data_IF_708279167565
#
_entry.id   IF_708279167565
#
_cell.length_a   1.000
_cell.length_b   1.000
_cell.length_c   1.000
_cell.angle_alpha   90.00
_cell.angle_beta   90.00
_cell.angle_gamma   90.00
#
_symmetry.space_group_name_H-M   'P 1'
#
loop_
_entity.id
_entity.type
_entity.pdbx_description
1 polymer ?
#
# COMPACT_ATOMS: atom_id res chain seq x y z
N UNK A 1 12.44 -14.73 -9.65
CA UNK A 1 11.24 -15.34 -8.33
C UNK A 1 11.15 -16.74 -8.38
N UNK A 2 11.80 -17.57 -7.51
CA UNK A 2 11.49 -18.54 -7.63
C UNK A 2 9.84 -19.12 -7.01
N UNK A 3 9.46 -20.24 -7.78
CA UNK A 3 7.91 -20.96 -7.82
C UNK A 3 7.57 -20.96 -6.02
N UNK A 4 7.98 -21.28 -5.32
CA UNK A 4 8.39 -21.45 -3.69
C UNK A 4 8.14 -20.41 -3.09
N UNK A 5 8.99 -18.99 -3.29
CA UNK A 5 8.60 -17.66 -2.90
C UNK A 5 7.47 -17.21 -3.09
N UNK A 6 7.02 -17.23 -4.28
CA UNK A 6 5.26 -17.01 -4.93
C UNK A 6 4.44 -17.64 -4.03
N UNK A 7 4.77 -18.97 -3.69
CA UNK A 7 3.10 -20.04 -3.35
C UNK A 7 3.36 -19.46 -1.62
N UNK A 8 4.36 -19.44 -1.23
CA UNK A 8 4.75 -19.11 0.65
C UNK A 8 3.68 -17.42 0.73
N UNK A 9 4.39 -16.80 -0.19
CA UNK A 9 3.86 -15.20 -0.62
C UNK A 9 2.37 -15.47 0.14
N UNK A 10 1.61 -15.96 -1.08
CA UNK A 10 0.18 -16.25 -1.46
C UNK A 10 -0.65 -16.82 -0.27
N UNK A 11 0.21 -17.95 0.23
CA UNK A 11 -0.70 -18.59 1.36
C UNK A 11 -0.52 -17.48 2.71
N UNK A 12 0.47 -16.50 2.58
CA UNK A 12 0.96 -15.80 3.75
C UNK A 12 0.03 -14.81 3.66
N UNK A 13 -0.54 -14.14 2.80
CA UNK A 13 -1.40 -12.97 2.22
C UNK A 13 -3.01 -13.72 2.63
N UNK A 14 -3.33 -14.87 2.20
CA UNK A 14 -4.33 -15.75 2.25
C UNK A 14 -4.87 -15.71 3.96
N UNK A 15 -4.02 -16.61 4.62
CA UNK A 15 -3.81 -16.76 6.01
C UNK A 15 -4.20 -15.17 6.88
N UNK A 16 -3.34 -14.07 6.62
CA UNK A 16 -3.34 -12.78 7.02
C UNK A 16 -4.86 -12.30 6.70
N UNK A 17 -5.43 -12.36 5.30
CA UNK A 17 -6.56 -12.06 5.17
C UNK A 17 -7.47 -12.69 6.26
N UNK A 18 -7.70 -14.16 6.27
CA UNK A 18 -8.80 -14.73 6.95
C UNK A 18 -8.55 -14.44 8.57
N UNK A 19 -7.27 -13.93 9.21
CA UNK A 19 -7.37 -13.73 10.71
C UNK A 19 -7.94 -12.69 10.80
N UNK A 20 -7.66 -11.20 9.55
CA UNK A 20 -8.09 -10.01 9.66
C UNK A 20 -9.84 -10.21 9.31
N UNK A 21 -10.36 -10.82 8.50
CA UNK A 21 -11.87 -11.29 8.39
C UNK A 21 -12.56 -11.54 9.66
N UNK A 22 -11.77 -12.29 10.14
CA UNK A 22 -12.33 -13.27 11.36
C UNK A 22 -11.69 -12.70 13.17
N UNK A 23 -11.02 -11.20 12.97
CA UNK A 23 -10.99 -10.39 14.27
C UNK A 23 -10.31 -11.20 15.15
N UNK A 24 -9.41 -12.09 14.66
CA UNK A 24 -9.00 -12.86 15.20
C UNK A 24 -6.85 -12.53 15.36
N UNK A 25 -6.61 -11.35 14.99
CA UNK A 25 -5.37 -10.65 15.47
C UNK A 25 -5.31 -9.51 16.40
N UNK A 26 -4.45 -10.39 17.60
CA UNK A 26 -4.40 -9.15 18.57
C UNK A 26 -3.95 -8.03 18.47
N UNK A 27 -4.59 -7.30 18.43
CA UNK A 27 -3.80 -5.67 17.88
C UNK A 27 -3.35 -5.03 19.21
N UNK A 28 -1.90 -5.70 18.79
CA UNK A 28 -0.69 -4.98 19.87
C UNK A 28 -0.52 -3.57 19.07
N UNK A 29 -1.27 -2.01 19.72
CA UNK A 29 -0.39 -0.96 19.16
C UNK A 29 0.14 -0.37 19.44
N UNK A 30 1.66 0.07 19.16
CA UNK A 30 2.85 1.11 19.70
C UNK A 30 3.00 1.59 18.82
N UNK A 31 3.57 2.97 19.36
CA UNK A 31 3.89 4.29 18.75
C UNK A 31 5.26 4.18 18.29
N UNK A 32 5.36 4.40 17.11
CA UNK A 32 6.15 4.85 16.11
C UNK A 32 6.63 5.40 14.43
N UNK A 33 7.35 5.47 14.66
CA UNK A 33 7.69 6.78 13.09
C UNK A 33 7.16 6.24 11.74
N UNK A 34 5.91 6.75 11.63
CA UNK A 34 5.27 6.17 10.11
C UNK A 34 5.87 6.68 9.22
N UNK A 35 6.74 7.66 8.87
CA UNK A 35 7.51 8.28 8.05
C UNK A 35 8.82 7.23 7.95
N UNK A 36 9.15 7.00 8.60
CA UNK A 36 10.45 5.85 8.52
C UNK A 36 9.81 4.61 8.10
N UNK A 37 8.72 3.93 8.89
CA UNK A 37 8.38 2.98 8.20
C UNK A 37 7.95 2.79 6.77
N UNK A 38 7.62 3.73 6.25
CA UNK A 38 7.44 3.83 4.85
C UNK A 38 8.71 4.30 4.07
N UNK A 39 9.75 4.74 4.52
CA UNK A 39 11.30 4.68 3.96
C UNK A 39 12.08 3.37 4.09
N UNK A 40 11.41 3.24 5.29
CA UNK A 40 12.03 1.51 5.18
C UNK A 40 11.50 0.87 4.18
N UNK A 41 10.18 0.48 4.01
CA UNK A 41 8.99 0.05 2.78
C UNK A 41 9.77 -0.02 1.10
N UNK A 42 9.96 1.44 0.82
CA UNK A 42 10.68 1.87 0.05
C UNK A 42 11.81 1.23 -0.32
N UNK A 43 13.08 1.51 0.60
CA UNK A 43 14.33 1.18 0.47
C UNK A 43 14.13 -0.28 0.45
N UNK A 44 12.78 -1.47 0.96
CA UNK A 44 12.90 -2.54 0.94
C UNK A 44 13.12 -3.31 -0.40
N UNK A 45 12.04 -2.33 -1.46
CA UNK A 45 12.06 -2.64 -2.99
C UNK A 45 13.77 -2.35 -3.83
N UNK A 46 14.02 -1.75 -3.17
CA UNK A 46 15.28 -1.17 -4.14
C UNK A 46 16.15 -1.87 -5.30
N UNK A 47 15.84 -3.34 -5.33
CA UNK A 47 16.57 -4.01 -6.49
C UNK A 47 15.51 -3.99 -7.84
N UNK A 48 14.01 -3.56 -7.26
CA UNK A 48 13.16 -3.46 -8.35
C UNK A 48 12.89 -2.21 -8.73
N UNK A 49 13.10 -1.54 -7.83
CA UNK A 49 13.25 0.01 -8.52
C UNK A 49 14.51 0.28 -9.68
N UNK A 50 15.41 -0.02 -8.82
CA UNK A 50 16.89 0.01 -9.38
C UNK A 50 16.54 -0.63 -10.60
N UNK A 51 16.74 -1.92 -11.25
CA UNK A 51 16.54 -2.55 -12.36
C UNK A 51 15.64 -1.91 -13.02
N UNK A 52 14.69 -0.71 -13.15
CA UNK A 52 14.03 0.08 -14.20
C UNK A 52 14.07 1.16 -14.03
N UNK A 53 14.86 1.72 -13.67
CA UNK A 53 15.33 2.97 -12.95
C UNK A 53 14.52 3.98 -13.20
N UNK A 54 13.92 3.39 -12.18
CA UNK A 54 13.00 4.40 -11.67
C UNK A 54 13.51 5.29 -10.68
N UNK A 55 12.98 6.84 -10.97
CA UNK A 55 13.05 8.22 -10.15
C UNK A 55 12.47 7.68 -8.71
N UNK A 56 12.45 8.62 -7.58
CA UNK A 56 11.73 9.03 -6.68
C UNK A 56 11.59 10.29 -6.09
N UNK A 57 10.61 10.98 -5.98
CA UNK A 57 10.21 12.07 -5.20
C UNK A 57 9.43 11.83 -3.94
N UNK A 58 10.06 11.54 -2.92
CA UNK A 58 9.41 11.82 -1.44
C UNK A 58 9.33 12.89 0.25
N UNK A 59 8.24 13.25 -0.36
CA UNK A 59 8.13 14.29 0.37
C UNK A 59 7.19 13.85 1.73
N UNK A 60 7.96 13.42 2.94
CA UNK A 60 7.07 12.73 4.08
C UNK A 60 7.49 13.63 5.22
N UNK A 61 6.50 14.30 5.97
CA UNK A 61 6.48 14.62 6.97
C UNK A 61 6.93 14.03 8.27
N UNK A 62 7.69 14.34 9.11
CA UNK A 62 8.26 13.30 10.57
C UNK A 62 6.42 13.19 11.24
N UNK A 63 6.07 12.12 11.35
CA UNK A 63 4.49 11.65 12.22
C UNK A 63 4.82 10.38 13.09
N UNK A 64 4.75 10.47 13.98
CA UNK A 64 4.16 9.87 15.04
C UNK A 64 3.06 8.79 15.09
N UNK A 65 3.06 8.11 14.45
CA UNK A 65 1.42 7.15 14.41
C UNK A 65 1.45 5.88 15.35
N UNK A 66 0.04 5.50 15.82
CA UNK A 66 0.15 4.80 17.44
C UNK A 66 -0.68 3.64 16.24
N UNK A 67 -0.27 2.40 16.19
CA UNK A 67 -0.88 1.32 15.28
C UNK A 67 -0.19 0.04 15.36
N UNK A 68 -0.84 -1.15 14.72
CA UNK A 68 -0.14 -2.42 14.41
C UNK A 68 1.13 -2.31 13.48
N UNK A 69 2.16 -1.67 14.08
CA UNK A 69 3.31 -1.72 13.21
C UNK A 69 3.89 -2.51 11.88
N UNK A 70 3.45 -3.54 12.77
CA UNK A 70 3.96 -4.80 12.04
C UNK A 70 3.38 -4.85 10.50
N UNK A 71 1.42 -5.13 10.76
CA UNK A 71 0.59 -5.31 9.92
C UNK A 71 0.39 -4.13 8.95
N UNK A 72 0.87 -2.74 9.49
CA UNK A 72 0.82 -1.92 8.60
C UNK A 72 1.98 -1.76 7.53
N UNK A 73 3.24 -2.09 7.69
CA UNK A 73 3.96 -2.38 6.62
C UNK A 73 3.77 -3.31 5.84
N UNK A 74 2.59 -3.93 5.72
CA UNK A 74 1.72 -4.68 4.51
C UNK A 74 1.13 -3.91 3.78
N UNK A 75 0.71 -2.95 4.28
CA UNK A 75 0.19 -1.60 3.04
C UNK A 75 1.01 -0.99 2.61
N UNK A 76 2.16 -0.37 3.09
CA UNK A 76 3.05 0.63 2.38
C UNK A 76 3.92 -0.60 1.49
N UNK A 77 4.53 -1.89 1.94
CA UNK A 77 5.19 -2.99 0.93
C UNK A 77 4.21 -3.05 -0.41
N UNK A 78 2.81 -3.54 -0.13
CA UNK A 78 1.54 -3.85 -1.39
C UNK A 78 1.68 -2.65 -2.17
N UNK A 79 1.62 -1.40 -1.46
CA UNK A 79 1.31 -0.10 -2.96
C UNK A 79 2.20 0.08 -3.47
N UNK A 80 3.47 0.20 -2.57
CA UNK A 80 4.80 0.60 -3.41
C UNK A 80 5.53 -0.46 -4.34
N UNK A 81 5.34 -1.76 -4.12
CA UNK A 81 5.36 -2.90 -4.98
C UNK A 81 4.49 -2.95 -6.71
N UNK A 82 3.11 -2.08 -5.79
CA UNK A 82 2.61 -2.39 -7.32
C UNK A 82 2.88 -1.13 -7.98
N UNK A 83 2.94 0.31 -7.49
CA UNK A 83 3.82 1.49 -8.26
C UNK A 83 4.74 1.20 -9.17
N UNK A 84 6.00 0.38 -8.63
CA UNK A 84 7.21 -0.03 -9.04
C UNK A 84 6.38 -1.03 -10.69
N UNK A 85 5.62 -2.01 -10.14
CA UNK A 85 5.68 -2.86 -11.16
C UNK A 85 4.78 -1.94 -12.82
N UNK A 86 3.90 -1.42 -11.94
CA UNK A 86 3.07 -0.55 -13.37
C UNK A 86 3.72 0.77 -13.90
N UNK A 87 4.63 1.34 -13.28
CA UNK A 87 5.27 2.01 -13.66
C UNK A 87 6.37 2.09 -14.90
N UNK A 88 6.23 2.59 -15.93
CA UNK A 88 7.22 2.64 -16.88
C UNK A 88 8.69 2.53 -16.42
N UNK A 89 9.51 2.02 -17.18
CA UNK A 89 10.61 2.51 -16.84
C UNK A 89 11.21 3.52 -17.20
N UNK A 90 12.37 4.03 -16.10
CA UNK A 90 12.47 5.60 -16.14
C UNK A 90 11.46 6.28 -15.82
N UNK A 91 10.55 5.44 -15.43
CA UNK A 91 9.25 6.37 -14.77
C UNK A 91 9.72 7.26 -13.21
N UNK A 92 8.81 7.57 -12.55
CA UNK A 92 8.62 8.41 -11.37
C UNK A 92 7.84 7.74 -10.56
N UNK A 93 8.09 7.78 -9.27
CA UNK A 93 6.95 7.38 -8.17
C UNK A 93 6.81 8.57 -7.49
N UNK A 94 5.99 8.94 -7.03
CA UNK A 94 6.01 10.16 -5.93
C UNK A 94 5.32 10.04 -4.35
N UNK A 95 5.72 10.20 -3.40
CA UNK A 95 5.23 9.90 -2.24
C UNK A 95 5.07 10.71 -0.90
N UNK A 96 3.72 11.07 -0.64
CA UNK A 96 3.75 12.24 0.52
C UNK A 96 3.10 11.73 1.60
N UNK A 97 3.69 12.28 2.70
CA UNK A 97 3.01 12.09 3.88
C UNK A 97 2.47 13.29 4.27
N UNK A 98 1.38 13.60 5.41
CA UNK A 98 1.07 14.65 5.90
C UNK A 98 0.15 14.00 6.80
N UNK A 99 0.51 15.14 8.14
CA UNK A 99 -0.36 15.21 9.39
C UNK A 99 -1.68 16.23 9.20
N UNK A 100 -2.68 15.38 9.15
CA UNK A 100 -3.70 16.31 10.01
C UNK A 100 -4.94 16.57 11.16
N UNK A 101 -5.49 17.31 11.46
CA UNK A 101 -5.47 17.28 13.10
C UNK A 101 -6.31 16.39 13.40
N UNK A 102 -7.02 15.42 12.50
CA UNK A 102 -7.41 13.90 12.89
C UNK A 102 -7.39 12.83 12.78
N UNK A 103 -6.37 12.94 11.77
CA UNK A 103 -6.08 11.81 10.55
C UNK A 103 -4.69 12.05 9.97
N UNK A 104 -3.73 10.77 9.89
CA UNK A 104 -2.49 11.50 8.78
C UNK A 104 -2.65 10.50 7.62
N UNK A 105 -2.31 11.67 6.58
CA UNK A 105 -2.75 11.24 4.68
C UNK A 105 -1.17 10.62 3.97
N UNK A 106 -1.35 9.68 3.03
CA UNK A 106 -0.02 9.29 2.76
C UNK A 106 -1.24 8.89 1.26
N UNK A 107 -0.20 9.67 -0.02
CA UNK A 107 -0.14 9.59 -1.34
C UNK A 107 0.44 9.10 -1.72
N UNK A 108 0.43 8.22 -2.75
CA UNK A 108 1.45 7.26 -3.67
C UNK A 108 0.88 7.73 -5.10
N UNK A 109 1.70 7.88 -5.79
CA UNK A 109 1.52 8.16 -7.42
C UNK A 109 2.42 7.99 -7.93
N UNK A 110 1.94 7.43 -9.10
CA UNK A 110 2.64 6.38 -10.40
C UNK A 110 2.47 7.44 -11.97
N UNK A 111 3.75 6.65 -12.65
CA UNK A 111 3.50 7.31 -14.25
C UNK A 111 3.03 5.93 -14.87
N UNK A 112 1.70 5.14 -14.11
CA UNK A 112 1.71 4.18 -14.91
C UNK A 112 0.49 4.50 -16.13
N UNK A 113 0.01 3.11 -16.74
CA UNK A 113 -1.48 3.04 -17.40
C UNK A 113 -2.78 3.84 -16.84
N UNK A 114 -2.48 3.76 -15.60
CA UNK A 114 -3.90 4.18 -15.07
C UNK A 114 -5.03 3.19 -14.65
N UNK A 115 -5.77 3.10 -14.10
CA UNK A 115 -7.04 2.41 -13.81
C UNK A 115 -8.35 3.02 -14.44
N UNK A 116 -8.91 1.94 -15.39
CA UNK A 116 -9.97 1.99 -16.45
C UNK A 116 -11.05 2.17 -14.85
N UNK A 117 -12.36 3.01 -15.28
CA UNK A 117 -13.72 3.79 -14.31
C UNK A 117 -14.45 2.29 -14.07
N UNK A 118 -14.50 1.11 -14.47
CA UNK A 118 -14.83 0.17 -14.21
C UNK A 118 -14.82 -0.15 -13.10
N UNK A 119 -13.15 -0.69 -13.59
CA UNK A 119 -11.86 -1.43 -12.50
C UNK A 119 -12.27 -0.78 -11.18
N UNK A 120 -12.26 0.40 -11.18
CA UNK A 120 -11.74 1.29 -9.79
C UNK A 120 -12.47 0.72 -8.52
N UNK A 121 -13.76 0.55 -8.76
CA UNK A 121 -14.07 -0.38 -7.30
C UNK A 121 -14.06 -1.93 -7.36
N UNK A 122 -13.25 -2.30 -8.40
CA UNK A 122 -13.18 -4.11 -8.08
C UNK A 122 -11.57 -4.17 -7.80
N UNK A 123 -10.51 -3.12 -8.04
CA UNK A 123 -9.23 -3.11 -7.79
C UNK A 123 -8.83 -4.06 -6.14
N UNK A 124 -9.87 -3.68 -5.51
CA UNK A 124 -9.53 -4.23 -3.73
C UNK A 124 -10.37 -5.65 -3.92
N UNK A 125 -11.12 -6.11 -4.79
CA UNK A 125 -11.67 -7.60 -4.93
C UNK A 125 -10.11 -8.51 -4.40
N UNK A 126 -10.79 -9.52 -3.74
CA UNK A 126 -9.91 -11.00 -3.69
C UNK A 126 -9.55 -11.32 -5.15
N UNK A 127 -8.37 -11.80 -5.22
CA UNK A 127 -7.93 -12.26 -6.60
C UNK A 127 -8.57 -11.57 -7.92
N UNK A 128 -8.84 -10.42 -7.99
CA UNK A 128 -8.97 -9.52 -9.50
C UNK A 128 -7.51 -9.08 -9.71
N UNK A 129 -7.68 -9.05 -11.27
CA UNK A 129 -6.56 -8.87 -11.86
C UNK A 129 -7.21 -8.14 -13.05
N UNK A 130 -7.31 -6.95 -13.90
CA UNK A 130 -7.26 -6.30 -14.57
C UNK A 130 -6.70 -6.52 -15.87
N UNK A 131 -7.87 -6.88 -16.86
CA UNK A 131 -7.60 -7.65 -17.95
C UNK A 131 -6.02 -6.60 -18.82
N UNK A 132 -5.39 -7.81 -19.30
CA UNK A 132 -4.36 -7.45 -19.02
C UNK A 132 -2.70 -7.39 -18.82
N UNK A 133 -3.18 -7.23 -17.63
CA UNK A 133 -2.49 -8.08 -16.36
C UNK A 133 -1.67 -8.95 -16.53
N UNK A 134 -2.05 -9.94 -17.53
CA UNK A 134 -1.40 -11.38 -17.43
C UNK A 134 -0.06 -11.22 -17.54
N UNK A 135 0.76 -10.55 -17.76
CA UNK A 135 2.05 -10.22 -17.99
C UNK A 135 2.65 -10.11 -16.33
N UNK A 136 1.99 -9.36 -16.03
CA UNK A 136 1.94 -9.04 -14.78
C UNK A 136 2.44 -9.64 -12.86
N UNK A 137 3.24 -10.07 -12.57
CA UNK A 137 3.74 -10.85 -11.71
C UNK A 137 2.72 -10.27 -10.71
N UNK A 138 1.86 -11.18 -9.92
CA UNK A 138 1.01 -11.05 -8.43
C UNK A 138 0.12 -12.02 -8.74
N UNK A 139 -0.76 -11.92 -7.47
CA UNK A 139 -1.94 -13.03 -7.18
C UNK A 139 -3.39 -12.42 -6.97
N UNK A 140 -3.53 -11.06 -6.98
CA UNK A 140 -4.89 -10.05 -6.66
C UNK A 140 -5.11 -9.97 -5.54
N UNK A 141 -4.31 -10.57 -4.51
CA UNK A 141 -4.80 -10.55 -3.01
C UNK A 141 -3.53 -9.18 -2.75
N UNK A 142 -3.06 -8.07 -3.11
CA UNK A 142 -2.31 -7.12 -2.11
C UNK A 142 -2.71 -5.79 -1.67
N UNK A 143 -3.73 -6.19 -2.91
CA UNK A 143 -4.79 -4.28 -2.70
C UNK A 143 -6.11 -4.99 -1.84
N UNK A 144 -6.73 -6.34 -1.81
CA UNK A 144 -7.62 -6.58 -0.88
C UNK A 144 -6.91 -6.67 0.15
N UNK A 145 -5.98 -6.71 0.51
CA UNK A 145 -5.13 -7.11 2.22
C UNK A 145 -4.79 -5.45 2.21
N UNK A 146 -4.16 -4.57 1.73
CA UNK A 146 -4.24 -3.18 1.89
C UNK A 146 -5.74 -2.80 2.79
N UNK A 147 -7.02 -2.74 1.76
CA UNK A 147 -8.12 -2.46 1.69
C UNK A 147 -8.51 -3.45 3.30
N UNK A 148 -8.44 -4.18 3.57
CA UNK A 148 -9.05 -4.67 4.65
C UNK A 148 -7.73 -4.31 5.82
N UNK A 149 -6.85 -4.27 5.87
CA UNK A 149 -5.79 -3.37 7.09
C UNK A 149 -6.50 -2.17 7.47
N UNK A 150 -6.79 -1.05 6.40
CA UNK A 150 -6.87 0.74 6.48
C UNK A 150 -8.43 0.13 6.73
N UNK A 151 -9.39 -0.45 6.46
CA UNK A 151 -10.81 -0.59 7.15
C UNK A 151 -10.73 -0.94 8.43
N UNK A 152 -9.93 -2.01 8.84
CA UNK A 152 -9.50 -2.43 10.66
C UNK A 152 -9.00 -1.68 11.18
N UNK A 153 -8.34 -0.43 10.82
CA UNK A 153 -7.96 1.03 11.43
C UNK A 153 -8.80 1.82 11.78
N UNK A 154 -10.16 1.77 10.75
CA UNK A 154 -10.99 3.07 10.97
C UNK A 154 -10.61 3.73 9.51
N UNK A 155 -9.96 3.77 8.84
CA UNK A 155 -9.30 4.52 7.91
C UNK A 155 -10.05 4.54 6.61
N UNK A 156 -9.11 5.02 5.51
CA UNK A 156 -10.05 4.63 4.00
C UNK A 156 -8.97 4.57 3.09
N UNK A 157 -9.00 3.87 1.85
CA UNK A 157 -8.26 4.11 0.98
C UNK A 157 -8.96 3.97 -0.14
N UNK A 158 -8.46 5.12 -1.33
CA UNK A 158 -8.68 5.56 -2.73
C UNK A 158 -7.81 5.10 -3.63
N UNK A 159 -8.14 4.99 -5.04
CA UNK A 159 -7.44 4.96 -6.25
C UNK A 159 -8.30 5.70 -7.22
N UNK A 160 -7.28 6.47 -7.57
CA UNK A 160 -7.70 7.66 -8.91
C UNK A 160 -6.91 8.10 -9.68
N UNK A 161 -6.89 7.88 -11.31
CA UNK A 161 -6.24 8.51 -12.29
C UNK A 161 -5.66 10.27 -11.99
N UNK A 162 -4.27 10.41 -12.21
CA UNK A 162 -3.85 11.53 -12.48
C UNK A 162 -4.39 12.46 -13.57
N UNK A 163 -4.19 13.76 -13.39
CA UNK A 163 -4.42 14.47 -14.52
C UNK A 163 -3.57 14.17 -15.85
N UNK A 164 -2.46 13.85 -15.44
CA UNK A 164 -1.38 14.10 -16.84
C UNK A 164 -0.83 11.88 -17.17
N UNK A 165 -1.67 11.32 -16.85
CA UNK A 165 -1.82 9.84 -17.00
C UNK A 165 -0.76 9.35 -15.73
N UNK A 166 -1.16 8.03 -15.06
CA UNK A 166 -0.69 7.12 -13.84
C UNK A 166 -2.12 7.37 -13.13
N UNK A 167 -1.39 6.49 -11.89
CA UNK A 167 -2.69 6.28 -10.85
C UNK A 167 -1.74 7.02 -9.77
N UNK A 168 -3.19 6.96 -9.02
CA UNK A 168 -3.05 7.73 -7.21
C UNK A 168 -3.90 6.98 -6.25
N UNK A 169 -2.52 6.78 -5.18
CA UNK A 169 -3.75 6.11 -3.96
C UNK A 169 -3.48 6.73 -2.94
N UNK A 170 -4.46 7.50 -2.32
CA UNK A 170 -5.10 8.03 -1.20
C UNK A 170 -5.37 7.29 -0.11
N UNK A 171 -4.49 7.11 0.68
CA UNK A 171 -4.57 6.56 2.49
C UNK A 171 -4.99 7.46 3.53
N UNK A 172 -6.02 7.64 4.40
CA UNK A 172 -6.11 8.28 5.35
C UNK A 172 -6.36 7.38 6.34
N UNK A 173 -5.48 7.42 7.72
CA UNK A 173 -5.74 7.00 8.96
C UNK A 173 -5.78 7.90 10.08
N UNK A 174 -7.04 7.40 10.94
CA UNK A 174 -6.93 8.55 12.01
C UNK A 174 -6.44 8.21 12.98
N UNK A 175 -5.96 9.24 13.28
CA UNK A 175 -5.27 9.31 14.71
C UNK A 175 -5.89 9.48 16.21
N UNK A 176 -5.62 8.12 16.88
CA UNK A 176 -6.30 8.05 17.75
C UNK A 176 -6.25 9.21 18.94
N UNK A 177 -7.49 9.79 19.28
CA UNK A 177 -6.91 10.48 20.63
C UNK A 177 -6.76 9.76 21.60
N UNK A 178 -5.92 10.08 22.72
CA UNK A 178 -5.58 9.42 23.99
C UNK A 178 -6.92 9.78 24.49
N UNK A 179 -8.31 9.13 24.94
CA UNK A 179 -9.20 9.10 25.87
C UNK A 179 -8.37 9.64 27.01
N UNK A 180 -8.05 10.81 27.54
CA UNK A 180 -7.79 11.39 28.28
C UNK A 180 -8.81 10.91 29.54
N UNK A 181 -8.36 10.07 30.29
CA UNK A 181 -9.07 9.14 31.76
C UNK A 181 -9.17 10.41 32.70
#
# INVERSE_FOLDING_TARGET
MDIYQRLSGLVGNILLLSKLENQNIPMKKTEYRLDEQIRQAFLSLETKWTEKEIGSQVELEEVKYTGNEGLFMHIWMNLLDNAIKFSPAKGTIMMFLKQEKDSVMFILEDEGPGIEDDVKTRIFDKFYQADGSHKAEGNGLGLALVKRIVDSAGGTIKAENREYGGCRFVVELPIQKDEAI
#
